data_IF_491782272582
#
_entry.id   IF_491782272582
#
_cell.length_a   1.000
_cell.length_b   1.000
_cell.length_c   1.000
_cell.angle_alpha   90.00
_cell.angle_beta   90.00
_cell.angle_gamma   90.00
#
_symmetry.space_group_name_H-M   'P 1'
#
loop_
_entity.id
_entity.type
_entity.pdbx_description
1 polymer ?
#
# COMPACT_ATOMS: atom_id res chain seq x y z
N UNK A 1 -4.63 -16.35 -33.50
CA UNK A 1 -4.56 -15.69 -32.23
C UNK A 1 -3.42 -16.22 -31.58
N UNK A 2 -2.14 -16.12 -31.08
CA UNK A 2 -1.23 -16.26 -29.80
C UNK A 2 -2.12 -16.21 -28.51
N UNK A 3 -2.20 -17.40 -27.97
CA UNK A 3 -2.58 -17.13 -26.33
C UNK A 3 -1.57 -16.84 -25.68
N UNK A 4 -1.62 -15.97 -24.73
CA UNK A 4 -0.38 -14.81 -24.01
C UNK A 4 -0.42 -15.97 -23.39
N UNK A 5 1.24 -15.98 -22.76
CA UNK A 5 1.80 -16.91 -21.96
C UNK A 5 1.68 -16.14 -20.61
N UNK A 6 1.10 -16.04 -19.43
CA UNK A 6 1.59 -15.26 -17.96
C UNK A 6 2.78 -16.44 -17.86
N UNK A 7 4.07 -15.39 -16.86
CA UNK A 7 4.84 -16.36 -16.10
C UNK A 7 4.77 -15.43 -14.76
N UNK A 8 5.38 -16.01 -13.98
CA UNK A 8 5.88 -15.32 -12.52
C UNK A 8 7.11 -15.32 -12.75
N UNK A 9 7.91 -13.64 -12.13
CA UNK A 9 9.24 -13.73 -11.65
C UNK A 9 9.18 -13.18 -9.87
N UNK A 10 10.14 -13.50 -9.68
CA UNK A 10 10.70 -13.15 -8.28
C UNK A 10 12.14 -12.13 -8.37
N UNK A 11 12.08 -11.11 -8.31
CA UNK A 11 13.02 -10.39 -8.23
C UNK A 11 13.93 -10.03 -6.55
N UNK A 12 14.85 -10.65 -6.44
CA UNK A 12 16.01 -10.08 -5.19
C UNK A 12 17.20 -9.22 -5.34
N UNK A 13 17.06 -7.89 -4.27
CA UNK A 13 18.44 -7.47 -4.27
C UNK A 13 19.21 -8.09 -2.98
N UNK A 14 20.67 -8.68 -4.35
CA UNK A 14 21.87 -9.11 -3.95
C UNK A 14 23.03 -8.24 -4.09
N UNK A 15 23.66 -7.45 -3.25
CA UNK A 15 24.72 -6.72 -2.96
C UNK A 15 24.81 -5.54 -3.92
N UNK A 16 24.74 -5.36 -4.80
CA UNK A 16 24.78 -4.42 -6.25
C UNK A 16 23.76 -4.91 -7.11
N UNK A 17 23.27 -6.06 -7.69
CA UNK A 17 22.69 -6.54 -8.72
C UNK A 17 20.75 -6.95 -8.01
N UNK A 18 20.12 -6.76 -9.08
CA UNK A 18 18.46 -7.36 -8.86
C UNK A 18 18.82 -9.10 -9.60
N UNK A 19 18.75 -10.36 -8.87
CA UNK A 19 18.69 -11.23 -8.98
C UNK A 19 17.25 -11.74 -9.63
N UNK A 20 17.06 -12.11 -10.79
CA UNK A 20 15.11 -12.46 -10.80
C UNK A 20 15.09 -13.33 -11.44
N UNK A 21 14.19 -14.56 -10.95
CA UNK A 21 14.26 -16.02 -10.92
C UNK A 21 12.86 -15.82 -11.35
N UNK A 22 12.72 -17.07 -12.71
CA UNK A 22 11.36 -17.50 -13.33
C UNK A 22 11.18 -19.10 -12.85
N UNK A 23 10.63 -19.48 -11.83
CA UNK A 23 11.18 -20.77 -11.20
C UNK A 23 10.09 -21.80 -12.37
N UNK A 24 8.89 -21.60 -13.30
CA UNK A 24 8.57 -21.88 -14.30
C UNK A 24 9.53 -22.52 -15.56
N UNK A 25 10.46 -21.62 -15.40
CA UNK A 25 11.60 -22.13 -16.53
C UNK A 25 12.76 -22.32 -16.31
N UNK A 26 13.01 -22.47 -14.82
CA UNK A 26 14.31 -22.85 -13.66
C UNK A 26 15.33 -21.73 -14.58
N UNK A 27 15.23 -21.17 -14.72
CA UNK A 27 15.85 -19.58 -15.25
C UNK A 27 16.04 -18.62 -14.75
N UNK A 28 17.68 -17.69 -14.44
CA UNK A 28 17.83 -16.90 -13.59
C UNK A 28 18.61 -15.94 -14.60
N UNK A 29 18.10 -14.23 -14.76
CA UNK A 29 18.75 -13.06 -14.98
C UNK A 29 19.07 -12.48 -14.15
N UNK A 30 20.28 -11.47 -13.82
CA UNK A 30 20.35 -10.21 -13.63
C UNK A 30 20.46 -8.53 -14.11
N UNK A 31 20.28 -7.37 -13.03
CA UNK A 31 20.35 -6.06 -13.62
C UNK A 31 21.14 -5.37 -12.35
N UNK A 32 21.50 -4.25 -12.89
CA UNK A 32 22.08 -3.11 -11.25
C UNK A 32 20.92 -2.31 -11.01
N UNK A 33 20.18 -2.31 -12.21
CA UNK A 33 18.86 -0.74 -12.02
C UNK A 33 17.67 -1.67 -11.80
N UNK A 34 16.58 -1.10 -10.92
CA UNK A 34 15.31 -1.43 -10.08
C UNK A 34 14.87 -1.77 -11.66
N UNK A 35 14.88 -0.69 -12.03
CA UNK A 35 14.24 -0.08 -13.54
C UNK A 35 13.87 -0.82 -14.45
N UNK A 36 15.46 -1.85 -14.79
CA UNK A 36 15.72 -2.69 -15.63
C UNK A 36 14.94 -4.02 -15.21
N UNK A 37 14.64 -4.96 -14.63
CA UNK A 37 14.06 -5.70 -14.03
C UNK A 37 13.01 -6.15 -14.77
N UNK A 38 12.16 -5.55 -14.97
CA UNK A 38 11.23 -5.68 -15.84
C UNK A 38 11.56 -6.34 -17.25
N UNK A 39 12.19 -5.80 -17.97
CA UNK A 39 12.65 -6.30 -19.20
C UNK A 39 13.47 -6.84 -19.38
N UNK A 40 14.33 -7.31 -18.21
CA UNK A 40 15.21 -8.19 -18.49
C UNK A 40 14.51 -9.57 -18.27
N UNK A 41 13.39 -9.80 -17.50
CA UNK A 41 12.25 -10.80 -16.56
C UNK A 41 11.26 -11.19 -18.21
N UNK A 42 11.29 -9.81 -19.11
CA UNK A 42 10.43 -10.48 -20.17
C UNK A 42 11.73 -10.90 -21.30
N UNK A 43 12.56 -10.45 -21.23
CA UNK A 43 13.51 -10.48 -22.32
C UNK A 43 14.15 -12.11 -22.30
N UNK A 44 14.20 -12.47 -21.06
CA UNK A 44 14.48 -13.99 -20.56
C UNK A 44 13.16 -14.99 -21.06
N UNK A 45 12.54 -15.08 -20.00
CA UNK A 45 11.44 -15.34 -20.99
C UNK A 45 10.99 -15.85 -22.51
N UNK A 46 11.06 -14.53 -22.57
CA UNK A 46 10.82 -15.03 -24.40
C UNK A 46 12.23 -15.55 -25.21
N UNK A 47 13.13 -15.15 -24.82
CA UNK A 47 14.24 -15.77 -25.23
C UNK A 47 14.30 -17.71 -24.69
N UNK A 48 14.15 -17.68 -23.65
CA UNK A 48 14.15 -19.18 -23.24
C UNK A 48 12.69 -20.44 -24.02
N UNK A 49 11.69 -19.37 -24.08
CA UNK A 49 10.23 -19.82 -24.96
C UNK A 49 10.70 -19.83 -26.48
N UNK A 50 11.61 -19.18 -26.60
CA UNK A 50 11.74 -18.91 -28.63
C UNK A 50 10.62 -18.63 -29.19
N UNK A 51 9.73 -17.38 -28.53
CA UNK A 51 8.67 -16.52 -28.60
C UNK A 51 8.76 -14.70 -29.16
N UNK A 52 8.05 -14.11 -30.10
CA UNK A 52 8.24 -13.15 -29.55
C UNK A 52 7.82 -12.40 -27.87
N UNK A 53 8.68 -11.37 -27.74
CA UNK A 53 8.27 -10.64 -26.21
C UNK A 53 6.93 -10.18 -25.93
N UNK A 54 6.01 -10.06 -27.04
CA UNK A 54 4.65 -10.17 -26.74
C UNK A 54 3.56 -11.30 -26.70
N UNK A 55 4.10 -12.39 -27.01
CA UNK A 55 3.39 -13.48 -26.89
C UNK A 55 3.70 -13.68 -25.60
N UNK A 56 4.20 -13.34 -24.52
CA UNK A 56 4.90 -13.63 -23.11
C UNK A 56 4.74 -12.32 -22.32
N UNK A 57 3.75 -12.34 -20.95
CA UNK A 57 3.24 -11.49 -19.76
C UNK A 57 4.27 -11.77 -18.92
N UNK A 58 5.39 -11.42 -18.25
CA UNK A 58 5.93 -11.65 -16.98
C UNK A 58 5.32 -10.61 -15.89
N UNK A 59 4.82 -10.95 -15.04
CA UNK A 59 4.54 -10.76 -13.51
C UNK A 59 5.50 -10.53 -12.58
N UNK A 60 6.73 -9.92 -12.62
CA UNK A 60 7.38 -9.30 -11.43
C UNK A 60 6.94 -9.00 -10.29
N UNK A 61 7.72 -10.14 -8.94
CA UNK A 61 7.22 -9.43 -7.84
C UNK A 61 8.35 -9.41 -6.74
N UNK A 62 8.53 -8.57 -5.88
CA UNK A 62 9.53 -7.70 -5.45
C UNK A 62 9.94 -8.27 -3.99
N UNK A 63 10.98 -9.51 -4.36
CA UNK A 63 11.09 -10.03 -2.21
C UNK A 63 12.03 -8.59 -1.36
N UNK A 64 11.38 -8.71 -0.78
CA UNK A 64 12.12 -7.93 0.29
C UNK A 64 12.87 -8.57 1.84
N UNK A 65 13.93 -7.88 2.37
CA UNK A 65 14.51 -8.77 3.40
C UNK A 65 13.57 -8.64 4.51
N UNK A 66 13.51 -10.22 5.07
CA UNK A 66 12.65 -10.79 6.27
C UNK A 66 12.55 -9.61 6.86
N UNK A 67 13.43 -8.91 7.66
CA UNK A 67 13.32 -7.84 8.76
C UNK A 67 12.39 -6.47 8.04
N UNK A 68 12.28 -6.31 7.05
CA UNK A 68 12.00 -5.37 6.33
C UNK A 68 10.22 -5.59 5.95
N UNK A 69 9.89 -6.44 5.10
CA UNK A 69 8.42 -7.52 4.95
C UNK A 69 7.58 -7.77 6.97
N UNK A 70 8.25 -7.88 7.95
CA UNK A 70 7.82 -7.84 8.80
C UNK A 70 7.46 -6.30 9.43
N UNK A 71 8.50 -5.40 9.41
CA UNK A 71 8.17 -3.97 9.88
C UNK A 71 7.42 -3.29 8.90
N UNK A 72 7.11 -3.63 7.88
CA UNK A 72 5.96 -2.46 7.23
C UNK A 72 4.97 -3.26 7.25
N UNK A 73 4.94 -4.86 7.31
CA UNK A 73 3.16 -5.22 7.82
C UNK A 73 2.84 -4.96 8.77
N UNK A 74 3.53 -5.27 10.36
CA UNK A 74 3.66 -4.02 11.47
C UNK A 74 2.40 -2.71 11.18
N UNK A 75 3.29 -1.85 10.42
CA UNK A 75 3.14 -0.56 10.39
C UNK A 75 1.82 -0.23 9.58
N UNK A 76 1.52 -1.47 8.92
CA UNK A 76 -0.15 -1.63 7.65
C UNK A 76 -0.84 -1.91 8.63
N UNK A 77 -0.82 -2.85 9.72
CA UNK A 77 -1.51 -3.32 10.56
C UNK A 77 -1.77 -2.32 12.13
N UNK A 78 -0.61 -1.68 12.22
CA UNK A 78 -0.51 -0.23 12.89
C UNK A 78 -1.70 1.06 12.13
N UNK A 79 -1.46 1.25 11.21
CA UNK A 79 -2.20 2.28 10.69
C UNK A 79 -3.66 1.96 10.02
N UNK A 80 -4.33 0.32 9.77
CA UNK A 80 -5.23 -0.20 9.95
C UNK A 80 -5.86 0.16 11.45
N UNK A 81 -5.50 -0.40 12.56
CA UNK A 81 -5.71 0.33 13.82
C UNK A 81 -6.36 1.91 13.83
N UNK A 82 -5.11 2.97 14.02
CA UNK A 82 -5.82 3.91 14.40
C UNK A 82 -6.42 4.61 13.18
N UNK A 83 -6.55 4.14 12.42
CA UNK A 83 -7.91 4.17 11.28
C UNK A 83 -9.33 4.46 12.00
N UNK A 84 -9.66 3.04 12.77
CA UNK A 84 -10.20 2.37 13.06
C UNK A 84 -10.27 3.05 14.66
N UNK A 85 -9.88 3.81 15.15
CA UNK A 85 -9.39 4.45 16.58
C UNK A 85 -10.03 5.93 16.34
N UNK A 86 -9.51 6.34 15.22
CA UNK A 86 -9.51 7.91 14.26
C UNK A 86 -11.31 7.90 14.43
N UNK A 87 -11.55 6.71 13.34
CA UNK A 87 -13.21 6.90 13.14
C UNK A 87 -13.97 6.80 14.74
N UNK A 88 -14.01 5.89 15.45
CA UNK A 88 -14.24 6.04 16.85
C UNK A 88 -14.77 6.96 17.56
N UNK A 89 -12.89 7.83 17.45
CA UNK A 89 -13.00 9.21 18.08
C UNK A 89 -13.56 10.48 17.54
N UNK A 90 -13.98 10.28 16.17
CA UNK A 90 -14.67 11.23 15.71
C UNK A 90 -16.29 11.10 16.10
N UNK A 91 -16.86 9.86 15.87
CA UNK A 91 -18.46 9.40 16.00
C UNK A 91 -18.37 9.89 17.37
N UNK A 92 -17.61 9.61 18.86
CA UNK A 92 -17.73 9.89 20.02
C UNK A 92 -17.33 11.48 20.41
N UNK A 93 -16.46 12.09 19.40
CA UNK A 93 -16.44 13.88 19.64
C UNK A 93 -17.80 14.49 19.04
N UNK A 94 -18.51 13.71 18.00
CA UNK A 94 -19.81 14.02 17.46
C UNK A 94 -21.02 14.52 18.45
N UNK A 95 -20.83 13.15 18.86
CA UNK A 95 -21.86 12.62 19.79
C UNK A 95 -21.70 13.72 21.36
N UNK A 96 -21.09 14.27 21.87
CA UNK A 96 -20.57 15.11 22.59
C UNK A 96 -20.72 16.67 22.31
N UNK A 97 -20.18 16.93 21.08
CA UNK A 97 -20.40 18.42 20.61
C UNK A 97 -22.64 18.22 20.29
N UNK A 98 -23.02 17.70 19.67
CA UNK A 98 -24.20 17.56 19.41
C UNK A 98 -24.69 17.20 20.89
N UNK A 99 -24.74 16.59 21.64
CA UNK A 99 -25.50 16.42 23.25
C UNK A 99 -25.27 17.87 23.95
N UNK A 100 -24.09 18.61 24.18
CA UNK A 100 -24.09 19.48 24.54
C UNK A 100 -24.52 20.98 24.26
N UNK A 101 -24.57 20.94 22.56
CA UNK A 101 -25.63 21.61 22.22
C UNK A 101 -27.15 21.52 22.52
N UNK A 102 -27.85 20.44 22.44
CA UNK A 102 -28.78 19.79 22.97
C UNK A 102 -29.11 20.61 24.19
N UNK A 103 -28.33 20.62 24.87
CA UNK A 103 -28.50 21.17 26.49
C UNK A 103 -28.43 22.60 26.84
N UNK A 104 -28.24 23.43 25.37
CA UNK A 104 -28.05 24.65 24.95
C UNK A 104 -26.75 25.52 25.01
N UNK A 105 -25.80 24.55 25.25
CA UNK A 105 -24.23 25.19 25.20
C UNK A 105 -23.99 25.90 23.69
N UNK A 106 -23.51 27.79 23.55
CA UNK A 106 -23.58 27.54 22.40
C UNK A 106 -22.24 26.85 21.70
N UNK A 107 -21.94 27.13 20.60
CA UNK A 107 -20.21 26.82 19.89
C UNK A 107 -19.29 27.62 20.14
N UNK A 108 -19.56 28.11 20.70
CA UNK A 108 -18.35 29.01 21.50
C UNK A 108 -18.25 28.79 23.19
N UNK A 109 -19.31 28.16 23.78
CA UNK A 109 -19.05 27.39 25.03
C UNK A 109 -18.07 26.31 24.66
N UNK A 110 -18.62 25.42 23.52
CA UNK A 110 -17.83 23.90 23.05
C UNK A 110 -17.10 23.63 22.95
N UNK A 111 -16.56 24.95 22.37
CA UNK A 111 -14.89 25.19 21.52
C UNK A 111 -13.89 25.11 23.23
N UNK A 112 -14.36 26.09 23.84
CA UNK A 112 -13.89 26.36 25.50
C UNK A 112 -13.94 25.19 26.63
N UNK A 113 -14.84 24.45 26.28
CA UNK A 113 -15.69 23.29 27.19
C UNK A 113 -14.49 22.21 26.93
N UNK A 114 -14.16 21.84 25.69
CA UNK A 114 -14.31 20.75 24.75
C UNK A 114 -12.48 21.10 24.11
N UNK A 115 -11.95 22.23 24.11
CA UNK A 115 -10.87 23.31 23.51
C UNK A 115 -10.57 22.29 21.89
N UNK A 116 -11.50 22.48 21.40
CA UNK A 116 -11.61 22.35 19.71
C UNK A 116 -12.02 23.46 19.35
N UNK A 117 -11.50 23.85 18.01
CA UNK A 117 -11.56 25.18 17.67
C UNK A 117 -12.97 25.23 16.84
N UNK A 118 -13.42 26.38 16.92
CA UNK A 118 -15.23 27.05 16.76
C UNK A 118 -15.55 26.30 15.73
N UNK A 119 -14.89 26.23 14.04
CA UNK A 119 -15.06 25.67 12.92
C UNK A 119 -15.67 24.17 13.02
N UNK A 120 -14.07 23.87 13.79
CA UNK A 120 -14.25 21.79 14.35
C UNK A 120 -16.10 21.99 14.83
N UNK A 121 -16.65 22.29 16.09
CA UNK A 121 -17.68 22.55 16.01
C UNK A 121 -18.43 22.90 15.82
N UNK A 122 -18.49 23.75 14.69
CA UNK A 122 -19.65 23.91 13.66
C UNK A 122 -20.07 22.85 12.63
N UNK A 123 -19.08 22.45 12.40
CA UNK A 123 -18.68 21.78 11.24
C UNK A 123 -19.46 20.54 11.88
N UNK A 124 -19.14 19.52 12.99
CA UNK A 124 -19.50 18.25 13.57
C UNK A 124 -21.14 18.73 13.88
N UNK A 125 -21.90 20.09 14.24
CA UNK A 125 -22.73 20.06 13.98
C UNK A 125 -24.15 19.97 12.99
N UNK A 126 -23.27 19.98 11.80
CA UNK A 126 -23.46 20.35 9.79
C UNK A 126 -23.38 19.14 9.52
N UNK A 127 -22.22 18.19 9.94
CA UNK A 127 -22.66 16.93 9.62
C UNK A 127 -23.50 16.01 9.86
#
# INVERSE_FOLDING_TARGET
MHSQRTLEAVAMKDGKWWEISIPELDQVTSTKKLSEVQEYADSLAAAILDVPKDAVTVNVTYELPEAAKREWAKAREETAKARELSMSAAEHTRRVVRGLHAEGYTVRDIEKVLGISFQRASQLLKD
#
